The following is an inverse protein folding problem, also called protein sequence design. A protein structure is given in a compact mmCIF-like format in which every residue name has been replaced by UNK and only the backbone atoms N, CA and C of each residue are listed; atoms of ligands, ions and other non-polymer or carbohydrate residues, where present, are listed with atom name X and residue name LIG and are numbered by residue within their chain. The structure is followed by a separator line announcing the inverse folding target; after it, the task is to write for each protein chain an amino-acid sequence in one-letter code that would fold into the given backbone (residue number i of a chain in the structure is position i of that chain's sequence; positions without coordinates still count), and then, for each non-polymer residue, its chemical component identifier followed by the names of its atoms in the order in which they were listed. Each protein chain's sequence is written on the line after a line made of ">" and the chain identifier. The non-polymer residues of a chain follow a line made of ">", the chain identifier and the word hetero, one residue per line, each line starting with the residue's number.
data_IF_794163765759
#
_entry.id   IF_794163765759
#
_cell.length_a   1.000
_cell.length_b   1.000
_cell.length_c   1.000
_cell.angle_alpha   90.00
_cell.angle_beta   90.00
_cell.angle_gamma   90.00
#
_symmetry.space_group_name_H-M   'P 1'
#
loop_
_entity.id
_entity.type
_entity.pdbx_description
1 polymer ?
#
# COMPACT_ATOMS: atom_id res chain seq x y z
N UNK A 1 -10.21 -18.70 -7.47
CA UNK A 1 -10.04 -18.32 -6.57
C UNK A 1 -9.89 -16.47 -7.20
N UNK A 2 -11.36 -15.75 -6.63
CA UNK A 2 -10.98 -14.93 -6.96
C UNK A 2 -10.86 -13.98 -6.29
N UNK A 3 -9.67 -12.86 -6.14
CA UNK A 3 -9.23 -12.00 -5.33
C UNK A 3 -10.25 -10.41 -4.94
N UNK A 4 -10.52 -9.68 -4.80
CA UNK A 4 -11.28 -8.70 -4.54
C UNK A 4 -10.35 -7.32 -4.60
N UNK A 5 -10.39 -6.99 -6.06
CA UNK A 5 -9.75 -6.10 -6.50
C UNK A 5 -10.67 -4.75 -6.93
N UNK A 6 -10.30 -3.45 -5.73
CA UNK A 6 -11.00 -2.48 -6.16
C UNK A 6 -10.42 -1.49 -4.96
N UNK A 7 -9.23 -0.61 -4.80
CA UNK A 7 -9.19 0.10 -4.12
C UNK A 7 -7.71 1.58 -4.71
N UNK A 8 -8.14 2.68 -5.54
CA UNK A 8 -7.77 3.09 -5.71
C UNK A 8 -6.80 3.88 -4.16
N UNK A 9 -5.66 4.46 -4.01
CA UNK A 9 -5.17 5.35 -3.00
C UNK A 9 -4.48 6.07 -3.20
N UNK A 10 -4.62 7.28 -2.74
CA UNK A 10 -3.92 8.21 -3.33
C UNK A 10 -3.52 9.10 -1.87
N UNK A 11 -2.11 9.10 -1.55
CA UNK A 11 -1.88 9.62 -0.01
C UNK A 11 -0.69 10.31 0.19
N UNK A 12 -0.33 11.11 0.83
CA UNK A 12 0.92 11.67 0.96
C UNK A 12 1.03 11.10 2.40
N UNK A 13 2.51 10.46 2.17
CA UNK A 13 3.08 10.02 3.09
C UNK A 13 2.63 8.72 4.06
N UNK A 14 1.94 8.72 4.42
CA UNK A 14 0.69 7.29 5.04
C UNK A 14 -0.54 6.55 4.87
N UNK A 15 -0.85 5.73 4.53
CA UNK A 15 -1.42 4.77 4.43
C UNK A 15 -1.95 3.56 5.29
N UNK A 16 -2.93 3.31 5.71
CA UNK A 16 -3.20 1.99 6.28
C UNK A 16 -4.58 1.24 5.89
N UNK A 17 -4.67 -0.07 5.40
CA UNK A 17 -5.29 -1.10 5.70
C UNK A 17 -5.29 -2.03 6.50
N UNK A 18 -6.70 -1.68 7.24
CA UNK A 18 -7.03 -3.23 8.40
C UNK A 18 -8.07 -3.94 8.36
N UNK A 19 -8.33 -5.27 9.19
CA UNK A 19 -9.32 -5.75 9.04
C UNK A 19 -10.71 -4.85 10.18
N UNK A 20 -11.68 -4.78 9.76
CA UNK A 20 -12.55 -4.09 10.78
C UNK A 20 -13.37 -5.24 12.13
N UNK A 21 -13.15 -5.91 12.21
CA UNK A 21 -13.05 -6.61 13.20
C UNK A 21 -12.05 -7.63 13.66
N UNK A 22 -12.20 -7.33 15.24
CA UNK A 22 -11.14 -8.09 16.10
C UNK A 22 -10.99 -9.27 15.88
N UNK A 23 -10.26 -10.43 15.63
CA UNK A 23 -9.29 -11.38 15.71
C UNK A 23 -9.47 -11.66 14.04
N UNK A 24 -9.94 -10.94 13.26
CA UNK A 24 -9.86 -11.37 11.47
C UNK A 24 -8.76 -11.51 11.09
N UNK A 25 -8.73 -11.97 10.11
CA UNK A 25 -6.93 -11.65 9.15
C UNK A 25 -7.30 -11.88 7.56
N UNK A 26 -6.18 -11.49 7.14
CA UNK A 26 -5.88 -11.72 5.68
C UNK A 26 -4.60 -11.80 4.84
N UNK A 27 -4.58 -12.29 4.31
CA UNK A 27 -3.14 -12.80 3.26
C UNK A 27 -2.78 -11.23 2.27
N UNK A 28 -2.30 -11.27 2.61
CA UNK A 28 -1.78 -9.68 1.22
C UNK A 28 -1.08 -10.09 -0.10
N UNK A 29 -1.87 -10.66 -0.80
CA UNK A 29 -0.81 -11.38 -1.77
C UNK A 29 -0.36 -10.05 -3.13
N UNK A 30 -1.11 -9.28 -3.19
CA UNK A 30 -0.11 -7.78 -4.15
C UNK A 30 -0.88 -6.75 -4.17
N UNK A 31 -0.08 -5.74 -4.77
CA UNK A 31 -0.45 -4.44 -4.76
C UNK A 31 0.49 -3.39 -5.99
N UNK A 32 -0.07 -2.63 -6.93
CA UNK A 32 0.62 -1.74 -7.91
C UNK A 32 0.58 -0.58 -7.60
N UNK A 33 2.01 0.25 -7.54
CA UNK A 33 1.71 1.31 -6.85
C UNK A 33 2.83 2.05 -7.75
N UNK A 34 2.82 3.60 -7.96
CA UNK A 34 3.81 4.69 -8.73
C UNK A 34 3.98 5.81 -7.68
N UNK A 35 5.04 6.69 -8.00
CA UNK A 35 4.94 7.94 -7.49
C UNK A 35 4.56 8.91 -8.23
N UNK A 36 3.36 9.84 -7.50
CA UNK A 36 2.72 11.13 -8.45
C UNK A 36 3.77 12.16 -9.09
N UNK A 37 4.42 12.31 -7.73
CA UNK A 37 5.44 13.38 -8.19
C UNK A 37 7.07 13.37 -8.26
N UNK A 38 7.14 12.37 -7.45
CA UNK A 38 9.35 12.00 -7.33
C UNK A 38 9.57 10.97 -8.25
N UNK A 39 11.06 11.26 -9.04
CA UNK A 39 11.54 9.52 -8.91
C UNK A 39 11.92 9.24 -7.45
N UNK A 40 12.57 7.89 -7.69
CA UNK A 40 13.45 7.17 -6.82
C UNK A 40 12.46 7.13 -5.44
N UNK A 41 11.21 7.46 -5.49
CA UNK A 41 11.01 7.45 -4.15
C UNK A 41 10.30 6.01 -3.61
N UNK A 42 10.54 5.99 -2.07
CA UNK A 42 10.96 4.68 -1.30
C UNK A 42 9.53 4.39 -0.83
N UNK A 43 8.71 3.41 -1.16
CA UNK A 43 7.64 2.89 -0.62
C UNK A 43 8.15 1.79 0.45
N UNK A 44 7.63 2.12 1.89
CA UNK A 44 7.84 1.07 2.29
C UNK A 44 6.43 0.49 2.75
N UNK A 45 6.41 -0.82 2.99
CA UNK A 45 5.03 -1.87 3.38
C UNK A 45 5.36 -3.03 4.48
N UNK A 46 4.78 -2.07 5.18
CA UNK A 46 4.48 -3.00 6.26
C UNK A 46 3.61 -3.57 6.95
N UNK A 47 3.34 -5.32 6.91
CA UNK A 47 2.70 -6.17 7.77
C UNK A 47 2.33 -6.47 9.17
N UNK A 48 1.11 -6.35 9.62
CA UNK A 48 1.04 -6.52 11.05
C UNK A 48 0.06 -7.10 11.42
N UNK A 49 -0.09 -8.17 13.03
CA UNK A 49 -0.50 -8.73 13.64
C UNK A 49 -0.29 -8.54 14.90
N UNK A 50 -1.99 -8.05 15.81
CA UNK A 50 -2.21 -7.30 16.85
C UNK A 50 -1.23 -6.54 17.40
N UNK A 51 -0.85 -5.56 16.00
CA UNK A 51 -0.18 -4.59 16.11
C UNK A 51 1.46 -4.93 16.39
N UNK A 52 1.72 -5.58 16.20
CA UNK A 52 3.27 -6.49 16.03
C UNK A 52 3.30 -6.56 14.33
N UNK A 53 4.75 -5.89 14.31
CA UNK A 53 5.22 -6.20 12.64
C UNK A 53 5.82 -7.60 12.43
N UNK A 54 5.22 -8.03 11.64
CA UNK A 54 5.78 -9.40 11.49
C UNK A 54 6.49 -9.31 9.89
N UNK A 55 6.34 -8.58 9.11
CA UNK A 55 6.82 -8.75 7.60
C UNK A 55 6.95 -6.88 7.20
N UNK A 56 8.01 -6.48 6.29
CA UNK A 56 8.41 -5.20 5.93
C UNK A 56 8.85 -5.53 4.58
N UNK A 57 8.85 -4.87 3.43
CA UNK A 57 9.40 -4.46 1.96
C UNK A 57 9.66 -3.47 1.97
N UNK A 58 10.52 -2.73 0.96
CA UNK A 58 10.63 -1.66 0.76
C UNK A 58 10.50 -1.73 -1.03
N UNK A 59 9.93 -0.89 -1.57
CA UNK A 59 9.64 -0.71 -2.74
C UNK A 59 10.68 0.47 -3.47
N UNK A 60 11.17 0.90 -4.83
CA UNK A 60 11.61 2.12 -5.21
C UNK A 60 10.39 2.45 -6.49
N UNK A 61 9.47 3.34 -6.21
CA UNK A 61 8.74 4.26 -7.06
C UNK A 61 9.27 4.94 -8.49
N UNK A 62 8.90 4.88 -9.53
CA UNK A 62 9.23 6.03 -10.27
C UNK A 62 8.45 7.06 -10.50
N UNK A 63 8.09 8.40 -10.87
CA UNK A 63 6.89 9.15 -11.69
C UNK A 63 6.28 8.43 -12.31
N UNK A 64 4.89 8.41 -12.45
CA UNK A 64 4.13 7.85 -13.50
C UNK A 64 4.50 6.28 -14.11
N UNK A 65 4.93 5.50 -13.65
CA UNK A 65 5.20 4.07 -13.71
C UNK A 65 5.21 3.25 -12.68
N UNK A 66 3.66 2.61 -13.18
CA UNK A 66 3.00 1.52 -11.79
C UNK A 66 3.86 0.40 -11.90
N UNK A 67 4.51 -0.39 -10.74
CA UNK A 67 5.09 -1.09 -10.80
C UNK A 67 4.35 -2.37 -9.93
N UNK A 68 4.23 -3.69 -10.46
CA UNK A 68 3.60 -4.60 -9.56
C UNK A 68 4.40 -5.12 -8.60
N UNK A 69 3.93 -5.30 -7.40
CA UNK A 69 4.58 -6.01 -6.10
C UNK A 69 4.29 -7.06 -5.45
N UNK A 70 4.68 -8.13 -5.39
CA UNK A 70 3.96 -9.11 -4.97
C UNK A 70 5.02 -9.92 -3.80
N UNK A 71 3.78 -10.16 -2.76
CA UNK A 71 4.31 -10.68 -1.49
C UNK A 71 3.93 -11.48 -0.86
N UNK A 72 2.55 -12.11 -0.87
CA UNK A 72 2.26 -13.37 -0.30
C UNK A 72 2.26 -13.43 1.07
N UNK A 73 2.37 -12.10 1.76
CA UNK A 73 1.63 -12.42 3.36
C UNK A 73 0.74 -12.74 3.83
N UNK A 74 0.77 -13.82 4.79
CA UNK A 74 -0.45 -14.65 5.26
C UNK A 74 -0.38 -13.86 6.64
N UNK A 75 -1.91 -14.03 7.99
CA UNK A 75 -2.05 -13.83 9.07
C UNK A 75 -2.13 -12.41 9.57
N UNK A 76 -2.41 -11.28 8.29
CA UNK A 76 -1.94 -10.16 9.11
C UNK A 76 -3.47 -10.04 9.44
N UNK A 77 -3.72 -8.83 9.99
CA UNK A 77 -4.42 -7.80 10.43
C UNK A 77 -4.79 -6.37 9.95
N UNK A 78 -3.56 -6.09 9.78
CA UNK A 78 -2.88 -4.34 9.05
C UNK A 78 -2.12 -4.70 8.30
N UNK A 79 -2.20 -3.78 7.29
CA UNK A 79 -0.75 -3.48 6.17
C UNK A 79 -0.78 -1.87 6.59
N UNK A 80 0.34 -1.08 6.32
CA UNK A 80 0.94 0.35 6.31
C UNK A 80 1.78 0.38 5.44
N UNK A 81 1.42 1.60 4.51
CA UNK A 81 1.83 2.15 3.59
C UNK A 81 2.83 2.90 3.90
N UNK A 82 4.04 3.29 3.40
CA UNK A 82 4.83 4.33 3.81
C UNK A 82 5.61 5.22 3.00
N UNK A 83 5.32 6.44 2.68
CA UNK A 83 6.36 6.66 1.75
C UNK A 83 6.97 7.78 1.91
N UNK A 84 8.35 7.75 1.71
CA UNK A 84 9.50 8.65 1.56
C UNK A 84 10.67 8.92 0.69
N UNK A 85 11.40 9.90 0.72
CA UNK A 85 12.50 10.58 -0.30
C UNK A 85 12.14 11.02 -1.38
N UNK A 86 13.38 10.87 -2.53
CA UNK A 86 12.57 10.98 -3.60
C UNK A 86 13.42 12.26 -4.22
N UNK A 87 13.33 12.26 -5.18
CA UNK A 87 13.53 13.94 -6.04
C UNK A 87 12.72 14.07 -6.84
N UNK A 88 11.81 15.24 -6.61
CA UNK A 88 11.26 15.99 -7.50
C UNK A 88 11.04 15.68 -8.92
N UNK A 89 10.41 15.00 -9.83
CA UNK A 89 10.63 14.49 -11.85
C UNK A 89 10.42 16.10 -12.30
N UNK A 90 11.44 16.19 -13.28
CA UNK A 90 11.16 17.63 -13.77
C UNK A 90 10.09 17.94 -14.70
N UNK A 91 9.29 16.85 -14.93
CA UNK A 91 7.42 17.05 -15.57
C UNK A 91 6.53 17.07 -14.45
N UNK A 92 6.82 16.78 -13.09
CA UNK A 92 5.82 16.28 -12.68
C UNK A 92 4.67 17.63 -11.73
N UNK A 93 4.83 18.71 -11.96
CA UNK A 93 4.80 20.05 -11.43
C UNK A 93 4.29 19.88 -9.89
N UNK A 94 4.26 18.76 -9.25
CA UNK A 94 4.44 19.06 -7.69
C UNK A 94 6.03 18.82 -7.15
N UNK A 95 5.68 19.27 -5.96
CA UNK A 95 6.98 20.16 -5.48
C UNK A 95 7.52 18.82 -4.76
N UNK A 96 8.39 18.81 -4.03
CA UNK A 96 9.11 17.56 -3.10
C UNK A 96 8.33 16.95 -1.80
N UNK A 97 6.79 16.40 -2.53
CA UNK A 97 5.80 15.92 -2.18
C UNK A 97 6.28 14.00 -2.18
N UNK A 98 5.58 13.57 -1.15
CA UNK A 98 6.19 12.55 -1.27
C UNK A 98 4.36 11.17 -1.61
N UNK A 99 4.10 11.74 -2.72
CA UNK A 99 2.71 11.26 -2.57
C UNK A 99 2.88 9.81 -3.49
N UNK A 100 2.01 8.72 -3.39
CA UNK A 100 1.86 7.83 -4.15
C UNK A 100 0.49 7.42 -4.58
N UNK A 101 0.28 6.84 -5.58
CA UNK A 101 -0.85 6.26 -6.25
C UNK A 101 -0.35 4.80 -6.35
N UNK A 102 -1.44 4.29 -5.50
CA UNK A 102 -1.91 2.78 -5.39
C UNK A 102 -2.94 2.48 -6.00
N UNK A 103 -2.66 1.23 -6.89
CA UNK A 103 -3.55 0.70 -7.54
C UNK A 103 -3.98 -1.06 -7.51
N UNK A 104 -4.80 -1.81 -7.68
CA UNK A 104 -5.22 -3.18 -7.39
C UNK A 104 -4.57 -3.74 -6.26
N UNK A 105 -4.53 -2.94 -5.08
CA UNK A 105 -4.16 -3.42 -4.01
C UNK A 105 -5.18 -5.41 -4.18
N UNK A 106 -4.45 -6.70 -3.77
CA UNK A 106 -4.95 -7.95 -4.00
C UNK A 106 -5.16 -8.54 -2.06
N UNK A 107 -6.38 -8.56 -1.68
CA UNK A 107 -6.00 -9.23 -0.53
C UNK A 107 -7.23 -10.57 -0.49
N UNK A 108 -6.83 -11.86 0.57
CA UNK A 108 -8.03 -12.94 0.79
C UNK A 108 -7.70 -13.47 2.16
N UNK A 109 -8.33 -14.41 2.20
CA UNK A 109 -9.70 -14.85 1.57
C UNK A 109 -10.87 -13.67 2.27
N UNK A 110 -11.85 -13.85 1.08
CA UNK A 110 -12.42 -12.65 1.08
C UNK A 110 -13.15 -12.62 2.47
N UNK A 111 -12.49 -11.51 3.15
CA UNK A 111 -13.58 -10.81 4.08
C UNK A 111 -14.57 -9.84 3.34
N UNK A 112 -16.28 -9.69 3.78
CA UNK A 112 -16.56 -8.51 3.39
C UNK A 112 -16.24 -7.14 2.97
N UNK A 113 -17.09 -6.78 1.96
CA UNK A 113 -16.74 -5.14 2.04
C UNK A 113 -16.94 -4.34 2.83
N UNK A 114 -17.33 -4.89 4.16
CA UNK A 114 -17.80 -4.46 5.31
C UNK A 114 -16.27 -4.36 6.16
N UNK A 115 -15.49 -5.09 5.88
CA UNK A 115 -14.25 -5.60 6.58
C UNK A 115 -13.28 -5.24 6.46
N UNK A 116 -12.76 -4.14 5.82
CA UNK A 116 -11.90 -3.56 5.55
C UNK A 116 -12.03 -1.71 5.38
N UNK A 117 -10.76 -1.27 6.25
CA UNK A 117 -10.83 -0.07 6.62
C UNK A 117 -9.90 0.81 6.15
N UNK A 118 -9.67 1.64 4.81
CA UNK A 118 -8.70 2.51 4.88
C UNK A 118 -8.72 3.70 5.71
N UNK A 119 -7.65 3.61 5.81
CA UNK A 119 -6.74 5.29 6.98
C UNK A 119 -6.20 5.77 5.99
N UNK A 120 -6.31 6.75 5.40
CA UNK A 120 -5.35 7.57 4.48
C UNK A 120 -5.11 9.40 5.82
N UNK A 121 -3.72 9.27 5.94
CA UNK A 121 -3.59 10.54 7.09
C UNK A 121 -2.27 11.01 6.30
#
# INVERSE_FOLDING_TARGET
>A
MAGGSRNIAFFEQKASVSVARPNEKFTFFSVAACAAWNDNLQLTITGHRNSIEINTHTEILLFGKPKPILLFWENLDKITLESSGGTAHPMSGGGNWTHVLVAQLTIGPFIDENTLSWNIT
#
